data_IF_711044641354
#
_entry.id   IF_711044641354
#
_cell.length_a   1.000
_cell.length_b   1.000
_cell.length_c   1.000
_cell.angle_alpha   90.00
_cell.angle_beta   90.00
_cell.angle_gamma   90.00
#
_symmetry.space_group_name_H-M   'P 1'
#
loop_
_entity.id
_entity.type
_entity.pdbx_description
1 polymer ?
#
# COMPACT_ATOMS: atom_id res chain seq x y z
N UNK A 1 -22.34 -2.03 3.68
CA UNK A 1 -21.30 -1.96 4.04
C UNK A 1 -20.64 -3.24 3.42
N UNK A 2 -19.76 -3.39 2.67
CA UNK A 2 -18.66 -3.78 1.70
C UNK A 2 -17.74 -4.74 2.70
N UNK A 3 -18.19 -6.32 2.97
CA UNK A 3 -17.60 -7.52 3.38
C UNK A 3 -16.41 -7.47 2.46
N UNK A 4 -15.73 -6.66 1.86
CA UNK A 4 -14.36 -6.50 1.10
C UNK A 4 -13.39 -7.78 1.27
N UNK A 5 -13.65 -8.79 0.63
CA UNK A 5 -12.53 -9.63 0.94
C UNK A 5 -11.67 -9.64 0.65
N UNK A 6 -10.60 -10.10 1.99
CA UNK A 6 -9.31 -9.85 1.96
C UNK A 6 -8.95 -11.21 1.98
N UNK A 7 -9.41 -12.19 1.43
CA UNK A 7 -9.30 -13.21 0.70
C UNK A 7 -8.15 -12.65 -0.99
N UNK A 8 -9.15 -11.82 -1.41
CA UNK A 8 -8.10 -11.30 -2.93
C UNK A 8 -6.92 -11.25 -3.13
N UNK A 9 -5.99 -10.87 -1.15
CA UNK A 9 -4.87 -10.98 -1.55
C UNK A 9 -4.20 -12.17 -1.23
N UNK A 10 -4.66 -13.23 -0.94
CA UNK A 10 -4.11 -14.75 -0.75
C UNK A 10 -3.76 -14.66 -2.60
N UNK A 11 -4.34 -14.66 -2.91
CA UNK A 11 -3.88 -15.53 -4.53
C UNK A 11 -3.01 -14.25 -5.45
N UNK A 12 -2.67 -13.29 -4.99
CA UNK A 12 -1.90 -12.04 -5.39
C UNK A 12 -0.87 -11.63 -4.20
N UNK A 13 0.64 -12.27 -4.36
CA UNK A 13 1.34 -11.94 -3.80
C UNK A 13 2.01 -10.60 -4.11
N UNK A 14 1.94 -10.41 -5.13
CA UNK A 14 2.19 -8.95 -5.61
C UNK A 14 1.50 -7.48 -4.74
N UNK A 15 0.13 -8.17 -5.18
CA UNK A 15 -0.65 -7.03 -4.41
C UNK A 15 -0.58 -6.51 -2.61
N UNK A 16 0.49 -8.04 -1.87
CA UNK A 16 0.35 -7.77 -0.60
C UNK A 16 1.48 -7.07 -0.48
N UNK A 17 2.48 -7.04 -1.58
CA UNK A 17 4.37 -6.45 -1.39
C UNK A 17 4.04 -5.15 -1.41
N UNK A 18 2.95 -4.83 -2.14
CA UNK A 18 2.95 -3.32 -2.81
C UNK A 18 2.07 -2.62 -1.76
N UNK A 19 1.20 -3.47 -0.94
CA UNK A 19 0.11 -2.57 -0.35
C UNK A 19 1.09 -2.80 1.50
N UNK A 20 2.05 -3.70 1.57
CA UNK A 20 2.34 -3.45 2.79
C UNK A 20 3.87 -2.50 2.77
N UNK A 21 4.20 -2.04 1.66
CA UNK A 21 5.29 -1.09 1.25
C UNK A 21 4.55 0.06 1.42
N UNK A 22 3.28 0.87 1.62
CA UNK A 22 2.73 1.74 1.78
C UNK A 22 2.18 1.34 2.94
N UNK A 23 2.63 0.58 4.33
CA UNK A 23 2.38 0.60 5.69
C UNK A 23 4.00 0.88 6.16
N UNK A 24 4.72 1.00 5.48
CA UNK A 24 6.40 1.14 5.74
C UNK A 24 6.61 1.99 5.67
N UNK A 25 7.20 3.47 7.01
CA UNK A 25 7.22 4.39 6.97
C UNK A 25 8.62 4.82 5.97
N UNK A 26 8.49 5.46 5.44
CA UNK A 26 9.07 5.95 4.31
C UNK A 26 9.30 7.56 4.71
N UNK A 27 10.15 7.56 5.80
CA UNK A 27 10.56 9.02 6.42
C UNK A 27 11.30 9.68 5.95
N UNK A 28 11.41 9.95 4.06
CA UNK A 28 12.49 10.72 3.60
C UNK A 28 11.81 11.18 2.12
N UNK A 29 10.16 11.69 2.42
CA UNK A 29 10.05 12.53 1.28
C UNK A 29 10.13 13.91 1.24
N UNK A 30 11.07 14.80 0.51
CA UNK A 30 11.84 16.38 0.32
C UNK A 30 10.28 17.00 -0.20
N UNK A 31 9.53 17.31 0.54
CA UNK A 31 8.56 18.55 -0.14
C UNK A 31 8.61 19.87 -0.15
N UNK A 32 8.71 19.81 -1.27
CA UNK A 32 8.74 21.79 -1.46
C UNK A 32 7.39 22.50 -1.92
N UNK A 33 5.93 22.00 -2.15
CA UNK A 33 5.00 22.37 -2.20
C UNK A 33 4.16 22.40 -1.06
N UNK A 34 3.64 22.99 -0.50
CA UNK A 34 2.52 23.12 0.42
C UNK A 34 0.83 21.86 0.25
N UNK A 35 0.90 22.00 -0.72
CA UNK A 35 -0.15 21.44 -1.05
C UNK A 35 0.07 19.78 -0.64
N UNK A 36 0.90 19.13 -1.31
CA UNK A 36 1.64 18.06 -1.16
C UNK A 36 1.81 17.63 0.61
N UNK A 37 2.03 19.02 1.60
CA UNK A 37 2.83 18.61 2.95
C UNK A 37 1.44 18.51 3.73
N UNK A 38 0.34 18.98 3.33
CA UNK A 38 -1.03 18.89 3.99
C UNK A 38 -1.43 17.49 3.94
N UNK A 39 -1.39 17.05 2.11
CA UNK A 39 -1.62 15.46 2.51
C UNK A 39 -0.89 14.68 2.95
N UNK A 40 0.29 14.84 3.12
CA UNK A 40 1.70 14.13 3.57
C UNK A 40 1.63 14.04 4.86
N UNK A 41 0.96 15.43 5.67
CA UNK A 41 0.56 15.56 7.19
C UNK A 41 -0.67 14.70 7.61
N UNK A 42 -1.28 14.57 6.52
CA UNK A 42 -3.00 13.43 6.84
C UNK A 42 -2.39 11.75 6.30
N UNK A 43 -1.52 11.65 6.24
CA UNK A 43 -0.83 10.43 6.02
C UNK A 43 -0.71 10.13 4.22
N UNK A 44 -0.82 10.66 3.32
CA UNK A 44 -0.70 10.26 2.19
C UNK A 44 0.65 10.31 1.96
N UNK A 45 1.35 9.36 0.95
CA UNK A 45 2.57 9.15 0.55
C UNK A 45 2.56 9.22 -1.35
N UNK A 46 3.86 9.65 -1.80
CA UNK A 46 3.87 9.78 -3.33
C UNK A 46 4.14 8.33 -3.56
N UNK A 47 3.81 7.91 -4.89
CA UNK A 47 3.46 7.14 -5.37
C UNK A 47 5.08 6.17 -5.28
N UNK A 48 4.47 5.04 -4.63
CA UNK A 48 5.87 4.02 -4.56
C UNK A 48 6.05 3.11 -6.17
N UNK A 49 6.94 3.32 -6.63
CA UNK A 49 7.91 3.40 -8.01
C UNK A 49 7.93 1.82 -8.42
N UNK A 50 8.68 1.09 -6.60
CA UNK A 50 9.60 -0.12 -7.04
C UNK A 50 9.35 -0.55 -5.97
N UNK A 51 8.70 -2.29 -5.84
CA UNK A 51 8.99 -2.81 -4.45
C UNK A 51 9.64 -4.15 -5.21
N UNK A 52 10.52 -4.58 -4.14
CA UNK A 52 11.38 -6.06 -4.07
C UNK A 52 10.19 -7.13 -4.62
N UNK A 53 10.61 -7.82 -5.69
CA UNK A 53 9.94 -9.19 -6.38
C UNK A 53 8.68 -8.41 -7.22
N UNK A 54 8.12 -7.28 -7.59
CA UNK A 54 7.10 -6.71 -8.30
C UNK A 54 7.74 -6.05 -9.31
N UNK A 55 7.50 -7.01 -10.85
CA UNK A 55 8.03 -5.89 -11.74
C UNK A 55 7.44 -4.71 -12.09
N UNK A 56 8.32 -3.71 -12.17
CA UNK A 56 7.76 -2.40 -12.88
C UNK A 56 6.95 -2.17 -13.49
N UNK A 57 6.67 -3.03 -14.34
CA UNK A 57 5.20 -2.80 -15.27
C UNK A 57 4.03 -2.92 -14.53
N UNK A 58 4.00 -3.98 -13.85
CA UNK A 58 2.66 -4.75 -13.02
C UNK A 58 2.66 -3.47 -12.44
N UNK A 59 3.08 -2.29 -11.44
CA UNK A 59 3.09 -1.54 -10.74
C UNK A 59 1.79 -0.86 -10.74
N UNK A 60 1.82 -0.19 -11.95
CA UNK A 60 0.58 0.99 -12.65
C UNK A 60 -0.91 0.02 -12.69
N UNK A 61 -0.87 -1.37 -12.81
CA UNK A 61 -1.69 -2.36 -12.81
C UNK A 61 -2.20 -2.53 -10.93
N UNK A 62 -1.14 -2.93 -10.33
CA UNK A 62 -1.90 -3.23 -8.93
C UNK A 62 -1.90 -2.36 -7.89
N UNK A 63 -1.30 -1.05 -8.54
CA UNK A 63 -2.00 0.23 -7.86
C UNK A 63 -3.36 0.22 -8.13
N UNK A 64 -3.92 0.32 -9.32
CA UNK A 64 -5.03 0.25 -9.85
C UNK A 64 -6.04 -0.75 -9.02
N UNK A 65 -5.60 -1.55 -9.25
CA UNK A 65 -6.67 -2.70 -8.34
C UNK A 65 -6.31 -2.67 -6.96
N UNK A 66 -5.54 -2.12 -6.35
CA UNK A 66 -5.54 -2.22 -4.57
C UNK A 66 -6.48 -0.91 -4.61
N UNK A 67 -6.79 0.25 -5.43
CA UNK A 67 -7.70 1.19 -5.38
C UNK A 67 -9.02 0.99 -5.52
N UNK A 68 -8.97 -0.26 -6.68
CA UNK A 68 -10.47 -0.59 -6.99
C UNK A 68 -11.68 -1.71 -5.94
N UNK A 69 -10.55 -2.21 -5.20
CA UNK A 69 -10.77 -2.94 -4.04
C UNK A 69 -10.72 -1.73 -2.24
N UNK A 70 -10.76 -0.78 -2.94
CA UNK A 70 -10.30 -0.14 -1.11
C UNK A 70 -9.68 0.05 -0.30
N UNK A 71 -8.44 -1.00 -1.05
CA UNK A 71 -7.22 -0.77 -0.19
C UNK A 71 -6.14 0.50 0.02
N UNK A 72 -6.46 0.97 -0.99
CA UNK A 72 -5.47 2.35 -1.16
C UNK A 72 -6.56 3.48 -1.51
N UNK A 73 -6.48 4.67 -1.14
CA UNK A 73 -6.83 5.44 -1.71
C UNK A 73 -5.65 6.61 -2.46
N UNK A 74 -6.34 7.63 -3.59
CA UNK A 74 -5.52 8.30 -4.52
C UNK A 74 -5.95 9.78 -4.61
N UNK A 75 -4.86 10.43 -4.17
CA UNK A 75 -5.19 11.70 -4.72
C UNK A 75 -4.55 12.74 -5.20
N UNK A 76 -4.60 13.78 -6.34
CA UNK A 76 -3.57 14.11 -7.21
C UNK A 76 -3.69 15.57 -6.73
N UNK A 77 -2.21 16.11 -6.43
CA UNK A 77 -1.72 17.65 -6.10
C UNK A 77 -1.43 17.91 -7.80
N UNK A 78 -1.83 19.24 -7.50
CA UNK A 78 -1.74 20.15 -8.56
C UNK A 78 -0.76 19.80 -9.88
N UNK A 79 -0.35 21.04 -11.02
CA UNK A 79 0.15 20.77 -12.01
C UNK A 79 1.84 19.39 -11.92
N UNK A 80 2.21 19.94 -10.69
CA UNK A 80 3.65 19.36 -10.66
C UNK A 80 3.67 18.20 -9.44
N UNK A 81 2.68 17.92 -8.68
CA UNK A 81 2.88 17.66 -7.42
C UNK A 81 2.42 16.03 -7.25
N UNK A 82 1.70 15.80 -8.50
CA UNK A 82 1.30 14.01 -9.32
C UNK A 82 0.79 13.70 -8.25
N UNK A 83 0.85 12.07 -8.15
CA UNK A 83 -0.21 11.30 -7.66
C UNK A 83 0.27 10.94 -6.00
N UNK A 84 -0.80 11.04 -5.27
CA UNK A 84 -0.16 10.57 -3.94
C UNK A 84 -1.13 9.63 -3.66
N UNK A 85 -0.92 9.12 -2.68
CA UNK A 85 -1.79 7.31 -1.64
C UNK A 85 -1.75 7.44 -0.79
N UNK A 86 -2.41 6.92 -0.04
CA UNK A 86 -2.51 6.42 1.56
C UNK A 86 -3.55 4.99 1.16
N UNK A 87 -3.20 4.23 2.34
CA UNK A 87 -3.90 3.44 3.22
C UNK A 87 -5.11 3.50 3.21
N UNK A 88 -6.64 2.53 3.06
CA UNK A 88 -7.35 3.00 3.94
C UNK A 88 -7.70 2.27 4.76
N UNK A 89 -8.56 2.98 6.37
CA UNK A 89 -9.05 2.15 6.99
C UNK A 89 -8.76 0.27 6.64
N UNK A 90 -9.42 0.37 5.63
CA UNK A 90 -9.81 -1.54 5.18
C UNK A 90 -8.00 -2.16 5.03
N UNK A 91 -7.33 -1.05 3.82
CA UNK A 91 -6.07 -1.57 4.05
C UNK A 91 -4.76 -1.75 4.84
N UNK A 92 -5.39 -0.60 5.91
CA UNK A 92 -4.60 -0.75 7.19
C UNK A 92 -4.67 -2.07 7.71
N UNK A 93 -6.20 -2.70 8.19
CA UNK A 93 -6.29 -4.19 9.03
C UNK A 93 -5.89 -4.96 7.89
N UNK A 94 -6.30 -5.18 6.66
CA UNK A 94 -5.02 -6.05 5.56
C UNK A 94 -4.07 -6.18 6.14
N UNK A 95 -2.97 -5.55 6.29
CA UNK A 95 -2.05 -4.76 5.85
C UNK A 95 -1.72 -5.54 7.88
N UNK A 96 -2.11 -5.66 9.00
CA UNK A 96 -2.09 -5.91 9.89
C UNK A 96 -2.90 -7.65 10.22
N UNK A 97 -3.29 -8.22 9.14
CA UNK A 97 -3.59 -9.70 9.14
C UNK A 97 -2.32 -10.57 8.84
N UNK A 98 -2.01 -9.55 7.72
CA UNK A 98 -0.87 -10.02 6.53
C UNK A 98 -0.04 -9.86 7.80
N UNK A 99 0.74 -9.17 8.55
CA UNK A 99 1.72 -9.18 9.65
C UNK A 99 1.54 -10.24 10.29
N UNK A 100 0.29 -10.48 11.04
CA UNK A 100 0.02 -11.89 11.73
C UNK A 100 0.12 -12.72 11.43
N UNK A 101 -0.34 -13.12 9.94
CA UNK A 101 -0.04 -14.44 9.03
C UNK A 101 1.51 -14.75 8.87
N UNK A 102 2.34 -13.81 8.86
CA UNK A 102 3.93 -13.64 8.61
C UNK A 102 4.45 -14.17 9.99
N UNK A 103 3.75 -14.24 11.20
CA UNK A 103 4.48 -14.67 12.22
C UNK A 103 4.04 -16.24 12.64
N UNK A 104 2.96 -16.48 12.50
CA UNK A 104 2.48 -18.07 12.15
C UNK A 104 2.95 -19.23 11.40
N UNK A 105 3.23 -18.45 10.10
CA UNK A 105 3.62 -19.26 9.22
C UNK A 105 5.19 -19.24 9.46
N UNK A 106 6.14 -18.57 10.14
CA UNK A 106 7.52 -18.10 10.13
C UNK A 106 7.61 -19.46 11.97
N UNK A 107 6.24 -19.57 12.30
CA UNK A 107 6.15 -20.47 13.84
C UNK A 107 6.55 -21.97 13.65
N UNK A 108 5.35 -22.12 12.58
CA UNK A 108 5.50 -23.46 12.07
C UNK A 108 6.58 -24.26 11.42
N UNK A 109 7.07 -23.45 10.33
CA UNK A 109 8.45 -23.85 9.75
C UNK A 109 9.49 -24.10 10.60
N UNK A 110 9.59 -23.47 11.78
CA UNK A 110 10.44 -23.80 12.58
C UNK A 110 9.79 -24.82 13.65
N UNK A 111 9.27 -25.53 13.86
CA UNK A 111 8.48 -26.29 14.60
C UNK A 111 8.77 -27.81 14.02
N UNK A 112 8.57 -27.32 12.28
CA UNK A 112 8.83 -28.98 11.57
C UNK A 112 9.90 -29.22 10.99
#
# INVERSE_FOLDING_TARGET
MLDLDLAVLDGHPEWRQVLLAYNDDIDSVILTDPETADFVARGFRPRIREVDNVPADQMTRVHGKLIAHGLLQVEITGRTGGMLYQLTAIGRRACLRLAGAVEEESLELASA
#
